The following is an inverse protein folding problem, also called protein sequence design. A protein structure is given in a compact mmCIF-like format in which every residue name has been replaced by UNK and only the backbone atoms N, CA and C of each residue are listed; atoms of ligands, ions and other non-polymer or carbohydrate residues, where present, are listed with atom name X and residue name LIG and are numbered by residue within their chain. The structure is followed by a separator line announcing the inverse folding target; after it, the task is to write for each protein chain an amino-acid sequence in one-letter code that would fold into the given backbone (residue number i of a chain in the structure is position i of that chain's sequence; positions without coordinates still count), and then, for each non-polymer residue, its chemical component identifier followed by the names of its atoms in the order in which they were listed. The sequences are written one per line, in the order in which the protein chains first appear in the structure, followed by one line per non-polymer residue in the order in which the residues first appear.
data_IF_406718920231
#
_entry.id   IF_406718920231
#
_cell.length_a   1.000
_cell.length_b   1.000
_cell.length_c   1.000
_cell.angle_alpha   90.00
_cell.angle_beta   90.00
_cell.angle_gamma   90.00
#
_symmetry.space_group_name_H-M   'P 1'
#
loop_
_entity.id
_entity.type
_entity.pdbx_description
1 polymer ?
#
# COMPACT_ATOMS: atom_id res chain seq x y z
N UNK A 1 1.30 44.84 -2.96
CA UNK A 1 0.09 44.53 -3.64
C UNK A 1 0.45 43.46 -4.77
N UNK A 2 0.42 42.33 -4.51
CA UNK A 2 -0.59 41.15 -3.57
C UNK A 2 -1.63 41.32 -4.45
N UNK A 3 -1.83 40.25 -4.94
CA UNK A 3 -3.13 39.34 -5.57
C UNK A 3 -2.77 37.86 -5.10
N UNK A 4 -2.94 37.41 -4.17
CA UNK A 4 -3.31 36.24 -3.66
C UNK A 4 -4.36 35.88 -3.97
N UNK A 5 -5.03 34.49 -4.84
CA UNK A 5 -6.22 33.75 -5.15
C UNK A 5 -5.80 32.23 -5.17
N UNK A 6 -5.50 31.62 -4.29
CA UNK A 6 -5.78 29.86 -4.53
C UNK A 6 -6.99 29.41 -4.95
N UNK A 7 -6.77 28.62 -6.22
CA UNK A 7 -8.09 28.19 -6.30
C UNK A 7 -7.59 26.73 -5.93
N UNK A 8 -8.39 26.30 -5.07
CA UNK A 8 -8.70 25.17 -4.41
C UNK A 8 -10.06 24.10 -4.93
N UNK A 9 -9.79 22.75 -5.19
CA UNK A 9 -10.72 21.98 -5.28
C UNK A 9 -11.33 21.64 -6.56
N UNK A 10 -10.47 20.92 -7.17
CA UNK A 10 -10.68 19.93 -8.21
C UNK A 10 -10.97 18.89 -7.16
N UNK A 11 -12.25 18.45 -6.93
CA UNK A 11 -12.88 17.24 -6.39
C UNK A 11 -13.18 16.14 -7.59
N UNK A 12 -12.30 15.44 -7.92
CA UNK A 12 -13.00 14.70 -8.83
C UNK A 12 -14.27 13.10 -8.52
N UNK A 13 -15.47 13.61 -9.04
CA UNK A 13 -16.43 13.20 -8.69
C UNK A 13 -16.33 11.68 -9.16
N UNK A 14 -16.55 10.59 -8.28
CA UNK A 14 -15.91 8.94 -8.89
C UNK A 14 -17.79 8.39 -9.81
N UNK A 15 -18.30 9.08 -10.42
CA UNK A 15 -19.86 8.63 -10.55
C UNK A 15 -20.70 8.96 -11.73
N UNK A 16 -20.69 8.49 -12.90
CA UNK A 16 -20.91 9.46 -14.03
C UNK A 16 -22.54 9.70 -13.97
N UNK A 17 -22.58 10.92 -14.94
CA UNK A 17 -23.65 11.96 -14.43
C UNK A 17 -25.39 11.11 -14.72
N UNK A 18 -25.22 10.13 -15.61
CA UNK A 18 -26.34 9.47 -15.90
C UNK A 18 -27.00 8.42 -14.54
N UNK A 19 -25.93 7.76 -13.84
CA UNK A 19 -26.08 6.54 -12.79
C UNK A 19 -26.53 7.36 -11.40
N UNK A 20 -26.08 8.89 -11.46
CA UNK A 20 -26.66 9.55 -10.43
C UNK A 20 -27.54 10.54 -10.49
N UNK A 21 -28.48 10.04 -11.82
CA UNK A 21 -29.71 10.46 -12.05
C UNK A 21 -30.55 9.50 -11.95
N UNK A 22 -30.30 8.46 -12.24
CA UNK A 22 -31.11 6.73 -11.86
C UNK A 22 -31.69 6.88 -10.38
N UNK A 23 -30.01 6.84 -9.36
CA UNK A 23 -30.28 6.86 -8.18
C UNK A 23 -30.76 7.74 -7.62
N UNK A 24 -30.98 9.36 -7.64
CA UNK A 24 -31.62 9.78 -7.35
C UNK A 24 -33.14 9.67 -7.52
N UNK A 25 -33.51 9.53 -8.84
CA UNK A 25 -34.95 9.01 -9.30
C UNK A 25 -35.61 7.83 -8.29
N UNK A 26 -35.20 6.65 -8.25
CA UNK A 26 -35.14 5.91 -7.58
C UNK A 26 -35.25 5.62 -6.30
N UNK A 27 -34.44 6.44 -5.41
CA UNK A 27 -34.47 6.70 -4.10
C UNK A 27 -35.58 8.03 -3.66
N UNK A 28 -36.02 8.91 -4.74
CA UNK A 28 -37.16 9.49 -4.57
C UNK A 28 -38.85 8.89 -4.60
N UNK A 29 -38.58 8.32 -5.57
CA UNK A 29 -39.46 7.21 -5.71
C UNK A 29 -40.20 6.15 -4.70
N UNK A 30 -39.12 5.70 -4.03
CA UNK A 30 -39.13 5.07 -2.77
C UNK A 30 -39.71 5.77 -1.36
N UNK A 31 -39.20 7.04 -1.23
CA UNK A 31 -39.58 7.71 -0.35
C UNK A 31 -41.04 8.36 -0.41
N UNK A 32 -40.95 8.48 -1.53
CA UNK A 32 -42.85 8.67 -1.56
C UNK A 32 -43.67 7.72 -1.56
N UNK A 33 -43.66 6.52 -2.10
CA UNK A 33 -44.23 5.10 -2.12
C UNK A 33 -44.29 4.98 0.12
N UNK A 34 -43.19 5.21 0.40
CA UNK A 34 -42.74 4.95 2.20
C UNK A 34 -43.80 6.06 3.03
N UNK A 35 -44.05 7.07 2.60
CA UNK A 35 -44.92 8.06 2.79
C UNK A 35 -46.10 8.10 2.68
N UNK A 36 -46.97 7.48 1.76
CA UNK A 36 -48.29 7.25 1.52
C UNK A 36 -48.46 5.56 2.21
N UNK A 37 -47.78 4.63 2.32
CA UNK A 37 -48.16 3.38 3.49
C UNK A 37 -47.05 3.09 4.90
N UNK A 38 -46.89 4.80 5.18
CA UNK A 38 -46.20 4.92 7.15
C UNK A 38 -45.58 4.09 7.32
N UNK A 39 -44.62 3.54 6.52
CA UNK A 39 -43.70 2.46 6.45
C UNK A 39 -42.42 2.88 6.77
N UNK A 40 -41.96 3.15 8.45
CA UNK A 40 -40.84 3.49 8.63
C UNK A 40 -39.55 2.82 8.38
N UNK A 41 -39.74 1.71 8.01
CA UNK A 41 -38.27 0.83 7.41
C UNK A 41 -38.43 1.62 6.12
N UNK A 42 -39.14 1.43 5.48
CA UNK A 42 -38.83 1.95 3.78
C UNK A 42 -38.40 3.36 3.85
N UNK A 43 -38.40 3.92 4.69
CA UNK A 43 -38.67 6.00 4.68
C UNK A 43 -36.89 5.74 5.53
N UNK A 44 -36.71 5.27 6.38
CA UNK A 44 -34.89 4.87 6.41
C UNK A 44 -34.28 3.95 5.49
N UNK A 45 -34.90 2.91 4.92
CA UNK A 45 -33.98 2.61 3.49
C UNK A 45 -34.10 3.57 2.74
N UNK A 46 -35.32 4.23 2.29
CA UNK A 46 -34.55 5.49 1.04
C UNK A 46 -33.90 6.47 1.61
N UNK A 47 -33.80 7.06 2.72
CA UNK A 47 -33.54 8.06 3.40
C UNK A 47 -32.04 7.59 3.60
N UNK A 48 -31.50 6.41 4.04
CA UNK A 48 -30.15 5.99 3.79
C UNK A 48 -29.36 5.91 2.05
N UNK A 49 -30.34 5.60 1.18
CA UNK A 49 -29.81 5.62 -0.44
C UNK A 49 -29.93 6.79 -0.37
N UNK A 50 -30.31 7.78 -0.17
CA UNK A 50 -30.20 9.15 -0.76
C UNK A 50 -28.99 10.11 -0.02
N UNK A 51 -28.67 9.53 1.93
CA UNK A 51 -27.72 9.91 2.07
C UNK A 51 -26.08 9.47 1.14
N UNK A 52 -26.24 8.27 0.92
CA UNK A 52 -25.40 7.37 0.70
C UNK A 52 -25.52 7.79 -0.97
N UNK A 53 -26.33 8.37 -1.81
CA UNK A 53 -25.81 9.27 -3.36
C UNK A 53 -25.68 10.76 -3.18
N UNK A 54 -25.72 11.11 -2.36
CA UNK A 54 -25.89 12.93 -2.13
C UNK A 54 -24.34 13.40 -1.50
N UNK A 55 -23.69 12.00 -0.12
CA UNK A 55 -22.68 12.55 0.19
C UNK A 55 -21.55 12.32 -0.75
N UNK A 56 -21.11 10.56 -0.67
CA UNK A 56 -20.26 9.95 -1.48
C UNK A 56 -19.19 9.05 0.13
N UNK A 57 -20.14 9.47 0.96
CA UNK A 57 -19.59 9.57 2.46
C UNK A 57 -20.13 7.54 2.72
N UNK A 58 -19.76 6.42 3.04
CA UNK A 58 -20.29 5.37 4.30
C UNK A 58 -20.09 5.50 5.52
N UNK A 59 -21.13 6.42 6.00
CA UNK A 59 -21.80 6.31 7.36
C UNK A 59 -21.30 5.14 8.35
N UNK A 60 -22.12 4.07 7.52
CA UNK A 60 -22.47 2.61 7.80
C UNK A 60 -21.49 1.98 8.07
N UNK A 61 -20.06 1.91 7.89
CA UNK A 61 -19.13 1.20 8.09
C UNK A 61 -18.27 2.10 9.82
N UNK A 62 -19.04 3.63 10.05
CA UNK A 62 -18.35 4.41 10.65
C UNK A 62 -19.22 3.75 12.31
N UNK A 63 -20.59 3.14 11.68
CA UNK A 63 -21.64 3.08 12.84
C UNK A 63 -21.58 1.56 13.26
N UNK A 64 -21.27 0.48 12.02
CA UNK A 64 -20.80 -0.76 12.41
C UNK A 64 -19.55 -1.49 13.08
N UNK A 65 -19.04 -0.17 13.13
CA UNK A 65 -17.21 -0.90 13.76
C UNK A 65 -16.70 -1.55 13.07
N UNK A 66 -16.90 -2.04 12.31
CA UNK A 66 -15.67 -1.90 11.55
C UNK A 66 -14.42 -0.86 10.75
N UNK A 67 -13.18 -1.01 11.44
CA UNK A 67 -12.12 -0.17 11.88
C UNK A 67 -12.00 0.08 10.18
N UNK A 68 -12.22 1.80 10.05
CA UNK A 68 -11.78 2.41 8.96
C UNK A 68 -10.09 2.01 8.75
N UNK A 69 -9.86 1.62 7.79
CA UNK A 69 -8.13 1.61 7.20
C UNK A 69 -7.46 3.10 7.17
N UNK A 70 -7.02 3.60 8.43
CA UNK A 70 -6.56 4.44 7.94
C UNK A 70 -5.43 4.66 6.52
N UNK A 71 -5.41 6.42 6.26
CA UNK A 71 -4.51 6.15 5.25
C UNK A 71 -2.58 5.75 5.45
N UNK A 72 -2.73 5.52 6.66
CA UNK A 72 -1.45 4.82 7.23
C UNK A 72 -1.15 3.94 6.98
N UNK A 73 -2.01 2.90 6.83
CA UNK A 73 -1.78 1.31 6.44
C UNK A 73 -0.88 1.23 4.72
N UNK A 74 -0.46 1.87 3.63
CA UNK A 74 0.51 1.54 2.88
C UNK A 74 2.07 1.31 3.09
N UNK A 75 2.13 1.54 4.54
CA UNK A 75 3.31 1.27 4.48
C UNK A 75 3.61 -0.04 5.82
N UNK A 76 4.67 -0.97 5.12
CA UNK A 76 4.92 -1.96 5.62
C UNK A 76 6.06 -1.70 5.95
N UNK A 77 6.26 -2.37 7.43
CA UNK A 77 7.65 -1.56 7.80
C UNK A 77 7.92 -3.46 8.58
N UNK A 78 9.16 -3.94 8.14
CA UNK A 78 9.41 -5.55 8.86
C UNK A 78 11.16 -4.57 9.31
N UNK A 79 11.21 -5.53 10.96
CA UNK A 79 11.99 -5.12 11.39
C UNK A 79 12.13 -6.46 12.21
N UNK A 80 13.39 -6.95 12.01
CA UNK A 80 13.56 -8.45 12.31
C UNK A 80 14.77 -8.67 12.80
N UNK A 81 15.74 -9.76 13.79
CA UNK A 81 16.84 -9.95 14.03
C UNK A 81 16.54 -11.48 13.72
N UNK A 82 18.23 -12.02 13.33
CA UNK A 82 17.87 -13.69 13.46
C UNK A 82 19.57 -13.96 13.17
N UNK A 83 19.59 -15.06 13.26
CA UNK A 83 21.57 -15.75 13.37
C UNK A 83 21.48 -16.82 12.62
N UNK A 84 22.61 -16.72 11.79
CA UNK A 84 22.79 -17.59 10.40
C UNK A 84 23.94 -18.41 11.25
N UNK A 85 23.97 -19.54 10.92
CA UNK A 85 25.43 -20.84 11.20
C UNK A 85 26.61 -20.73 10.49
N UNK A 86 26.62 -19.34 9.98
CA UNK A 86 27.72 -18.94 8.78
C UNK A 86 28.48 -17.83 9.47
N UNK A 87 29.78 -17.91 9.04
CA UNK A 87 31.11 -16.33 9.47
C UNK A 87 29.91 -15.11 8.55
N UNK A 88 30.52 -14.27 9.05
CA UNK A 88 29.87 -12.84 8.87
C UNK A 88 29.96 -12.39 7.35
N UNK A 89 31.54 -13.04 6.76
CA UNK A 89 31.96 -12.85 5.44
C UNK A 89 30.92 -13.51 4.48
N UNK A 90 30.92 -14.77 4.50
CA UNK A 90 29.89 -15.60 3.96
C UNK A 90 28.80 -14.71 3.78
N UNK A 91 28.20 -14.50 4.79
CA UNK A 91 26.58 -13.91 5.19
C UNK A 91 26.45 -12.44 4.47
N UNK A 92 27.84 -11.62 4.74
CA UNK A 92 27.98 -10.36 3.78
C UNK A 92 28.13 -10.52 2.34
N UNK A 93 29.04 -11.03 1.73
CA UNK A 93 28.79 -11.70 0.64
C UNK A 93 27.56 -12.16 -0.40
N UNK A 94 26.72 -13.15 0.42
CA UNK A 94 25.44 -13.29 -0.47
C UNK A 94 24.62 -12.47 -0.29
N UNK A 95 24.07 -11.31 1.15
CA UNK A 95 23.37 -10.17 1.16
C UNK A 95 24.10 -9.04 -0.10
N UNK A 96 25.18 -9.15 -0.65
CA UNK A 96 25.81 -8.15 -1.37
C UNK A 96 25.20 -8.35 -2.74
N UNK A 97 24.51 -9.56 -2.89
CA UNK A 97 24.20 -10.31 -4.18
C UNK A 97 22.47 -10.30 -3.76
N UNK A 98 22.14 -8.63 -4.08
CA UNK A 98 21.02 -8.55 -4.11
C UNK A 98 19.48 -9.63 -4.71
N UNK A 99 20.65 -9.99 -5.92
CA UNK A 99 19.72 -11.50 -6.68
C UNK A 99 20.06 -12.63 -5.90
N UNK A 100 20.14 -12.11 -4.12
CA UNK A 100 19.75 -13.50 -3.75
C UNK A 100 18.25 -13.43 -2.74
N UNK A 101 17.97 -12.47 -2.65
CA UNK A 101 16.81 -12.26 -2.02
C UNK A 101 15.91 -13.15 -2.34
N UNK A 102 15.30 -12.85 -3.37
CA UNK A 102 14.47 -14.05 -3.50
C UNK A 102 14.43 -15.55 -3.38
N UNK A 103 15.33 -16.15 -2.86
CA UNK A 103 15.56 -17.13 -2.21
C UNK A 103 14.51 -17.50 -0.61
N UNK A 104 14.67 -16.32 0.04
CA UNK A 104 13.76 -16.49 1.20
C UNK A 104 13.03 -15.41 1.26
N UNK A 105 12.94 -14.29 0.56
CA UNK A 105 12.10 -13.13 0.20
C UNK A 105 11.13 -13.77 -0.50
N UNK A 106 9.24 -14.55 -0.03
CA UNK A 106 8.99 -14.94 -0.96
C UNK A 106 7.57 -13.96 -1.74
N UNK A 107 7.90 -13.03 -1.38
CA UNK A 107 7.05 -11.77 -1.32
C UNK A 107 7.97 -11.06 -3.03
N UNK A 108 9.12 -11.39 -3.35
CA UNK A 108 9.77 -11.18 -4.04
C UNK A 108 9.85 -11.87 -5.25
N UNK A 109 9.51 -11.68 -6.50
CA UNK A 109 9.69 -12.41 -7.58
C UNK A 109 11.14 -12.59 -8.07
N UNK A 110 11.72 -11.64 -8.64
CA UNK A 110 13.06 -11.45 -9.01
C UNK A 110 13.50 -10.10 -8.41
N UNK A 111 15.16 -10.16 -8.81
CA UNK A 111 15.83 -8.92 -8.47
C UNK A 111 16.99 -8.99 -9.37
N UNK A 112 17.28 -8.18 -9.92
CA UNK A 112 18.13 -8.26 -11.32
C UNK A 112 19.30 -7.16 -11.37
N UNK A 113 20.38 -7.44 -11.24
CA UNK A 113 21.45 -6.29 -10.96
C UNK A 113 21.43 -5.18 -12.11
N UNK A 114 21.58 -4.22 -12.42
CA UNK A 114 21.77 -3.12 -13.06
C UNK A 114 22.86 -2.70 -13.01
N UNK A 115 23.00 -1.92 -14.34
CA UNK A 115 25.09 -1.03 -13.97
C UNK A 115 24.67 -0.34 -12.66
N UNK A 116 25.97 0.31 -12.11
CA UNK A 116 25.92 1.33 -11.31
C UNK A 116 26.00 1.32 -9.61
N UNK A 117 25.47 -0.20 -9.43
CA UNK A 117 25.03 -0.66 -8.25
C UNK A 117 23.38 0.21 -8.02
N UNK A 118 22.76 0.18 -9.04
CA UNK A 118 21.43 -0.26 -9.02
C UNK A 118 20.72 -1.84 -9.84
N UNK A 119 19.40 -2.14 -9.26
CA UNK A 119 19.06 -3.21 -9.31
C UNK A 119 17.76 -2.78 -9.47
N UNK A 120 16.80 -3.94 -10.52
CA UNK A 120 15.44 -3.46 -11.15
C UNK A 120 14.85 -4.96 -9.82
N UNK A 121 13.25 -4.76 -9.37
CA UNK A 121 13.32 -5.03 -8.47
C UNK A 121 11.74 -6.07 -9.16
N UNK A 122 11.14 -6.81 -8.63
CA UNK A 122 9.74 -7.10 -8.89
C UNK A 122 9.23 -8.08 -7.93
N UNK A 123 7.86 -7.65 -7.41
CA UNK A 123 7.39 -8.54 -6.54
C UNK A 123 5.63 -8.89 -6.58
N UNK A 124 5.89 -10.21 -6.22
CA UNK A 124 4.19 -10.76 -6.40
C UNK A 124 3.15 -9.77 -5.75
N UNK A 125 2.06 -9.07 -6.02
CA UNK A 125 0.67 -8.90 -5.51
C UNK A 125 -0.18 -9.76 -4.97
N UNK A 126 -0.48 -10.34 -3.65
CA UNK A 126 -1.70 -11.68 -3.44
C UNK A 126 -2.82 -11.86 -4.60
N UNK A 127 -2.93 -10.04 -5.60
CA UNK A 127 -4.46 -10.00 -5.76
C UNK A 127 -3.85 -10.90 -7.42
N UNK A 128 -3.55 -11.69 -7.73
CA UNK A 128 -2.91 -12.78 -9.15
C UNK A 128 -3.59 -11.40 -10.30
N UNK A 129 -3.27 -10.18 -10.01
CA UNK A 129 -3.56 -9.32 -11.44
C UNK A 129 -2.46 -8.66 -11.82
N UNK A 130 -1.63 -7.96 -11.46
CA UNK A 130 -0.38 -7.27 -11.53
C UNK A 130 0.44 -7.63 -10.42
N UNK A 131 2.07 -7.47 -11.28
CA UNK A 131 3.37 -7.27 -10.20
C UNK A 131 3.88 -6.09 -10.50
N UNK A 132 4.46 -5.59 -9.09
CA UNK A 132 5.09 -4.34 -8.97
C UNK A 132 6.37 -4.14 -9.45
N UNK A 133 6.52 -3.47 -10.05
CA UNK A 133 8.13 -3.09 -10.24
C UNK A 133 8.83 -2.19 -10.13
N UNK A 134 9.93 -1.79 -9.78
CA UNK A 134 10.41 -0.27 -9.01
C UNK A 134 12.00 -0.92 -9.06
N UNK A 135 13.16 0.78 -9.80
CA UNK A 135 14.62 0.37 -9.46
C UNK A 135 14.72 0.89 -7.91
N UNK A 136 16.23 0.27 -7.61
CA UNK A 136 16.51 0.19 -6.77
C UNK A 136 18.03 0.71 -6.46
N UNK A 137 18.49 1.49 -5.68
CA UNK A 137 20.71 1.53 -5.42
C UNK A 137 20.74 1.48 -4.35
N UNK A 138 21.90 0.79 -4.19
CA UNK A 138 22.58 0.42 -2.66
C UNK A 138 23.20 2.03 -2.57
N UNK A 139 22.79 2.73 -1.43
CA UNK A 139 22.87 4.44 -0.67
C UNK A 139 24.11 4.22 -0.19
N UNK A 140 24.95 2.92 0.97
CA UNK A 140 25.67 2.93 1.89
C UNK A 140 26.08 1.49 2.10
N UNK A 141 27.39 1.20 1.90
CA UNK A 141 28.13 -0.19 2.20
C UNK A 141 29.52 0.01 3.02
N UNK A 142 29.62 -0.64 3.79
CA UNK A 142 30.52 -0.82 5.26
C UNK A 142 30.45 -2.26 5.27
N UNK A 143 31.63 -2.76 4.60
CA UNK A 143 32.21 -4.32 4.32
C UNK A 143 32.21 -4.95 5.71
N UNK A 144 31.27 -5.71 5.43
CA UNK A 144 31.07 -7.21 6.64
C UNK A 144 30.11 -6.55 8.05
N UNK A 145 29.72 -5.08 7.38
CA UNK A 145 29.09 -4.51 8.85
C UNK A 145 27.34 -3.89 8.15
N UNK A 146 27.49 -3.04 7.09
CA UNK A 146 26.31 -2.75 6.66
C UNK A 146 25.61 -2.48 5.43
N UNK A 147 24.50 -3.18 4.89
CA UNK A 147 24.20 -2.82 3.08
C UNK A 147 23.12 -2.35 3.42
N UNK A 148 22.98 -0.95 3.02
CA UNK A 148 21.36 -0.07 2.60
C UNK A 148 21.03 0.03 1.34
N UNK A 149 20.40 -0.04 1.09
CA UNK A 149 19.33 0.43 0.10
C UNK A 149 18.14 1.29 -0.31
N UNK A 150 17.79 2.29 -1.29
CA UNK A 150 16.78 2.96 -1.56
C UNK A 150 15.94 2.57 -3.36
N UNK A 151 15.19 2.74 -3.51
CA UNK A 151 14.63 3.28 -4.23
C UNK A 151 14.93 4.49 -5.32
N UNK A 152 15.09 4.33 -6.59
CA UNK A 152 15.22 5.68 -6.92
C UNK A 152 14.02 6.45 -7.20
N UNK A 153 14.27 7.83 -7.42
CA UNK A 153 13.15 8.95 -7.15
C UNK A 153 12.15 8.50 -8.02
N UNK A 154 11.01 9.02 -7.92
CA UNK A 154 9.99 8.50 -8.98
C UNK A 154 9.58 7.19 -9.31
N UNK A 155 10.14 6.25 -8.47
CA UNK A 155 9.96 4.75 -7.98
C UNK A 155 8.09 4.57 -8.12
N UNK A 156 7.41 3.14 -8.79
CA UNK A 156 6.11 3.36 -8.31
C UNK A 156 6.31 2.87 -6.86
N UNK A 157 7.19 2.51 -5.91
CA UNK A 157 7.08 1.68 -5.18
C UNK A 157 8.63 2.42 -3.76
N UNK A 158 7.95 2.91 -2.72
CA UNK A 158 8.81 3.75 -2.43
C UNK A 158 9.73 2.20 -1.03
N UNK A 159 10.40 1.79 -1.19
CA UNK A 159 11.36 1.05 -0.71
C UNK A 159 12.89 1.19 -0.49
N UNK A 160 12.64 1.36 0.86
CA UNK A 160 14.47 1.24 1.66
C UNK A 160 14.38 0.08 2.36
N UNK A 161 15.86 -0.02 2.66
CA UNK A 161 16.44 -1.29 3.52
C UNK A 161 17.67 -1.44 3.94
N UNK A 162 18.16 -2.08 5.26
CA UNK A 162 18.87 -2.21 5.65
C UNK A 162 19.35 -3.43 6.30
N UNK A 163 20.24 -4.12 5.99
CA UNK A 163 20.88 -5.34 6.93
C UNK A 163 22.34 -4.90 7.86
N UNK A 164 22.23 -5.11 9.38
CA UNK A 164 23.35 -4.95 9.97
C UNK A 164 24.12 -6.36 10.43
N UNK A 165 25.12 -6.44 10.04
CA UNK A 165 25.88 -7.47 10.36
C UNK A 165 26.80 -7.81 11.84
N UNK A 166 26.46 -8.82 12.55
CA UNK A 166 27.47 -8.71 13.87
C UNK A 166 28.03 -10.10 14.07
N UNK A 167 29.15 -10.13 14.59
CA UNK A 167 29.43 -11.44 15.03
C UNK A 167 28.29 -11.51 16.38
N UNK A 168 28.27 -12.89 16.15
CA UNK A 168 27.55 -13.84 16.75
C UNK A 168 28.37 -15.09 17.94
N UNK A 169 27.99 -16.04 18.66
CA UNK A 169 28.96 -17.03 18.99
C UNK A 169 29.00 -18.06 18.20
N UNK A 170 30.04 -19.07 18.66
CA UNK A 170 30.65 -19.75 17.93
C UNK A 170 30.54 -19.48 16.33
N UNK A 171 31.12 -18.37 16.08
CA UNK A 171 31.41 -18.11 14.72
C UNK A 171 30.23 -17.90 13.74
N UNK A 172 28.64 -17.11 14.60
CA UNK A 172 28.01 -17.41 13.86
C UNK A 172 27.77 -16.09 13.56
N UNK A 173 26.61 -15.28 12.65
CA UNK A 173 26.47 -13.70 12.56
C UNK A 173 24.99 -13.70 12.15
N UNK A 174 24.76 -12.85 13.80
CA UNK A 174 23.30 -12.18 13.87
C UNK A 174 23.27 -10.89 12.58
N UNK A 175 22.07 -11.03 12.54
CA UNK A 175 21.47 -10.07 11.00
C UNK A 175 20.40 -9.35 12.25
N UNK A 176 20.50 -7.88 11.79
CA UNK A 176 19.28 -6.95 11.98
C UNK A 176 18.96 -6.60 11.01
N UNK A 177 17.62 -6.73 10.61
CA UNK A 177 17.26 -6.52 8.71
C UNK A 177 15.35 -5.32 9.22
N UNK A 178 15.84 -4.12 8.52
CA UNK A 178 14.71 -3.30 8.58
C UNK A 178 14.84 -2.95 7.40
N UNK A 179 13.50 -3.19 6.66
CA UNK A 179 12.90 -2.62 5.10
C UNK A 179 11.61 -2.41 5.65
N UNK A 180 11.26 -1.04 4.96
CA UNK A 180 9.88 -0.76 4.46
C UNK A 180 9.65 -0.45 2.93
N UNK A 181 8.54 -0.36 3.43
CA UNK A 181 7.58 -0.58 1.37
C UNK A 181 6.30 0.66 1.92
N UNK A 182 6.93 1.64 0.89
CA UNK A 182 5.48 2.32 0.52
C UNK A 182 4.87 1.84 -0.82
N UNK A 183 3.40 1.33 -1.08
CA UNK A 183 3.00 1.26 -2.33
C UNK A 183 1.67 2.96 -2.44
N UNK A 184 2.10 3.12 -3.89
CA UNK A 184 1.22 4.56 -3.84
C UNK A 184 -0.21 3.68 -3.98
N UNK A 185 -0.98 4.66 -3.60
CA UNK A 185 -2.99 4.40 -3.67
C UNK A 185 -3.08 3.85 -4.54
N UNK A 186 -3.34 2.74 -4.31
CA UNK A 186 -3.84 1.83 -4.98
C UNK A 186 -3.39 0.51 -5.75
N UNK A 187 -3.00 -0.29 -4.82
CA UNK A 187 -3.00 -1.76 -4.49
C UNK A 187 -4.06 -2.59 -4.36
N UNK A 188 -4.36 -3.28 -5.54
CA UNK A 188 -5.94 -4.01 -5.89
C UNK A 188 -6.65 -4.41 -4.55
N UNK A 189 -5.78 -4.88 -3.30
CA UNK A 189 -5.97 -5.52 -2.05
C UNK A 189 -7.86 -4.76 -1.41
N UNK A 190 -7.73 -3.82 -1.66
CA UNK A 190 -9.01 -2.80 -0.71
C UNK A 190 -10.17 -2.19 -1.93
N UNK A 191 -10.11 -2.49 -3.04
CA UNK A 191 -11.24 -2.12 -3.85
C UNK A 191 -12.53 -3.15 -4.21
N UNK A 192 -12.90 -3.12 -2.93
CA UNK A 192 -14.69 -3.79 -2.71
C UNK A 192 -15.23 -2.58 -3.14
N UNK A 193 -15.18 -3.02 -4.78
CA UNK A 193 -15.98 -2.44 -5.95
C UNK A 193 -17.64 -2.95 -5.73
N UNK A 194 -18.76 -2.22 -5.14
CA UNK A 194 -19.99 -2.36 -4.99
C UNK A 194 -20.64 -2.19 -6.95
N UNK A 195 -20.68 -3.09 -6.94
CA UNK A 195 -21.59 -3.60 -8.55
C UNK A 195 -22.66 -2.83 -8.23
#
# INVERSE_FOLDING_TARGET
MDQNTFSLRNKTVNVDTPERAISVAAGSLLLLRGLSKFSLLQMAAGGFMLYRGLTGHCAAYKAMGVPSLSEEQNNIKIDTTLTINKPKNEVYAFWRKLENLPLFMKHLESVTQLSEGKSHWVAKIPSDLTKIEWDAQIINEVENTLISWSSLPGATVENAGKVEFYDADNGQTMLHIVISYSAPLGAPGLMVRCS
#
